data_IF_001468726868
#
_entry.id   IF_001468726868
#
_cell.length_a   1.000
_cell.length_b   1.000
_cell.length_c   1.000
_cell.angle_alpha   90.00
_cell.angle_beta   90.00
_cell.angle_gamma   90.00
#
_symmetry.space_group_name_H-M   'P 1'
#
loop_
_entity.id
_entity.type
_entity.pdbx_description
1 polymer ?
#
# COMPACT_ATOMS: atom_id res chain seq x y z
N UNK A 1 22.41 21.51 -7.95
CA UNK A 1 22.05 22.71 -7.51
C UNK A 1 22.03 22.89 -5.74
N UNK A 2 22.70 22.96 -5.28
CA UNK A 2 22.88 22.78 -3.91
C UNK A 2 21.42 23.80 -2.98
N UNK A 3 21.18 22.36 -2.46
CA UNK A 3 19.74 22.58 -1.47
C UNK A 3 20.46 23.13 -0.02
N UNK A 4 21.01 24.42 -0.25
CA UNK A 4 21.44 25.26 1.22
C UNK A 4 20.92 26.26 1.63
N UNK A 5 19.86 26.35 0.64
CA UNK A 5 18.84 27.84 0.95
C UNK A 5 17.28 26.97 1.44
N UNK A 6 17.35 26.26 2.56
CA UNK A 6 16.33 25.66 3.22
C UNK A 6 16.43 25.88 4.74
N UNK A 7 16.70 27.26 5.32
CA UNK A 7 16.61 27.48 6.94
C UNK A 7 15.54 26.93 7.54
N UNK A 8 14.49 26.98 7.00
CA UNK A 8 13.23 25.85 8.03
C UNK A 8 12.25 24.63 7.66
N UNK A 9 13.73 23.99 6.98
CA UNK A 9 13.63 22.53 6.33
C UNK A 9 11.72 22.28 5.53
N UNK A 10 11.43 23.30 5.25
CA UNK A 10 10.35 23.35 4.13
C UNK A 10 10.46 22.51 3.10
N UNK A 11 11.48 21.98 2.35
CA UNK A 11 11.56 21.32 1.44
C UNK A 11 12.39 19.92 1.79
N UNK A 12 12.56 19.70 3.36
CA UNK A 12 13.14 18.30 4.25
C UNK A 12 11.91 16.67 3.53
N UNK A 13 12.97 16.02 3.42
CA UNK A 13 12.04 14.65 3.03
C UNK A 13 11.22 14.79 4.43
N UNK A 14 10.16 14.18 4.08
CA UNK A 14 8.86 13.88 5.13
C UNK A 14 9.00 12.33 5.44
N UNK A 15 9.35 11.87 6.49
CA UNK A 15 9.92 10.49 7.22
C UNK A 15 8.57 9.83 7.75
N UNK A 16 7.94 8.46 7.56
CA UNK A 16 7.19 8.10 8.01
C UNK A 16 7.44 6.84 8.63
N UNK A 17 7.23 6.51 10.05
CA UNK A 17 7.50 4.84 10.30
C UNK A 17 6.05 4.30 10.89
N UNK A 18 5.74 3.02 10.32
CA UNK A 18 4.59 1.77 10.24
C UNK A 18 5.72 0.89 10.62
N UNK A 19 3.97 0.00 10.62
CA UNK A 19 4.61 -1.45 11.14
C UNK A 19 4.83 -1.43 12.59
N UNK A 20 5.05 -2.96 13.25
CA UNK A 20 5.76 -3.17 14.58
C UNK A 20 6.79 -3.62 14.48
N UNK A 21 7.65 -3.48 15.29
CA UNK A 21 8.44 -4.82 15.53
C UNK A 21 8.36 -5.88 16.36
N UNK A 22 7.45 -5.80 16.73
CA UNK A 22 6.59 -7.12 17.30
C UNK A 22 5.64 -7.88 16.80
N UNK A 23 4.96 -7.41 15.34
CA UNK A 23 4.14 -8.32 14.89
C UNK A 23 4.11 -8.05 13.61
N UNK A 24 4.42 -9.08 12.85
CA UNK A 24 4.02 -9.29 10.96
C UNK A 24 3.00 -9.04 10.41
N UNK A 25 1.73 -9.55 11.53
CA UNK A 25 0.27 -8.75 10.87
C UNK A 25 0.72 -6.95 10.45
N UNK A 26 0.97 -6.20 11.55
CA UNK A 26 1.07 -4.69 11.28
C UNK A 26 2.10 -4.06 10.32
N UNK A 27 3.06 -4.88 9.98
CA UNK A 27 3.83 -4.83 8.87
C UNK A 27 3.01 -5.32 7.41
N UNK A 28 2.08 -6.25 7.37
CA UNK A 28 1.31 -6.20 6.38
C UNK A 28 0.79 -5.72 6.07
N UNK A 29 -0.17 -5.12 6.73
CA UNK A 29 -1.18 -4.31 6.80
C UNK A 29 -0.67 -3.02 6.70
N UNK A 30 0.16 -2.04 6.86
CA UNK A 30 0.83 -0.90 6.40
C UNK A 30 1.28 -1.20 5.59
N UNK A 31 1.87 -1.67 4.75
CA UNK A 31 2.13 -2.03 3.28
C UNK A 31 0.98 -2.72 2.50
N UNK A 32 0.00 -2.78 2.93
CA UNK A 32 -1.60 -3.16 1.97
C UNK A 32 -2.01 -1.58 1.85
N UNK A 33 -1.80 -0.96 3.05
CA UNK A 33 -2.67 0.06 2.81
C UNK A 33 -1.62 1.46 2.35
N UNK A 34 -0.41 1.04 2.15
CA UNK A 34 0.75 2.23 0.98
C UNK A 34 0.34 1.43 0.10
N UNK A 35 0.27 0.40 -0.42
CA UNK A 35 -0.10 0.04 -1.85
C UNK A 35 -1.49 -0.26 -2.50
N UNK A 36 -2.15 0.37 -1.59
CA UNK A 36 -3.86 0.46 -2.06
C UNK A 36 -3.93 2.38 -1.32
N UNK A 37 -2.47 3.22 -1.50
CA UNK A 37 -3.33 4.58 -0.97
C UNK A 37 -3.18 5.49 -1.81
N UNK A 38 -3.52 6.22 -2.11
CA UNK A 38 -3.58 7.52 -2.78
C UNK A 38 -1.84 7.47 -3.70
N UNK A 39 -0.89 7.13 -3.10
CA UNK A 39 0.25 7.42 -3.89
C UNK A 39 0.96 6.59 -4.37
N UNK A 40 1.68 6.38 -5.20
CA UNK A 40 1.68 5.55 -5.96
C UNK A 40 3.54 4.94 -5.37
N UNK A 41 3.77 3.90 -4.56
CA UNK A 41 4.84 3.30 -4.69
C UNK A 41 5.96 3.03 -6.26
N UNK A 42 6.85 3.97 -6.05
CA UNK A 42 7.95 4.21 -7.06
C UNK A 42 9.06 2.63 -7.00
N UNK A 43 9.64 2.36 -5.81
CA UNK A 43 10.40 1.37 -5.45
C UNK A 43 10.01 0.84 -4.18
N UNK A 44 10.48 -0.46 -3.69
CA UNK A 44 10.49 -1.21 -2.11
C UNK A 44 11.97 -1.63 -1.85
N UNK A 45 13.16 -1.12 -0.92
CA UNK A 45 13.83 -1.77 -0.35
C UNK A 45 13.99 -2.15 1.12
N UNK A 46 14.32 -3.64 0.45
CA UNK A 46 14.03 -4.88 1.74
C UNK A 46 15.57 -4.14 2.45
N UNK A 47 15.88 -4.25 3.72
CA UNK A 47 16.52 -3.52 4.59
C UNK A 47 16.70 -4.84 5.33
N UNK A 48 18.04 -5.61 5.62
CA UNK A 48 18.33 -6.71 6.13
C UNK A 48 19.36 -6.90 7.13
N UNK A 49 19.29 -7.30 8.07
CA UNK A 49 20.34 -7.39 9.41
C UNK A 49 20.18 -8.72 10.23
N UNK A 50 20.93 -10.04 9.62
CA UNK A 50 20.29 -11.64 10.13
C UNK A 50 19.21 -11.71 9.67
N UNK A 51 18.25 -12.17 10.41
CA UNK A 51 16.60 -12.89 10.20
C UNK A 51 15.60 -11.67 9.94
N UNK A 52 15.87 -10.75 10.39
CA UNK A 52 15.13 -9.24 10.32
C UNK A 52 14.74 -8.13 9.46
N UNK A 53 13.99 -7.76 9.37
CA UNK A 53 13.84 -6.71 7.77
C UNK A 53 12.77 -6.25 8.49
N UNK A 54 13.74 -4.68 7.68
CA UNK A 54 12.91 -3.64 7.40
C UNK A 54 12.40 -3.08 6.05
N UNK A 55 11.00 -2.50 5.53
CA UNK A 55 11.10 -1.91 4.04
C UNK A 55 10.98 -0.30 4.57
N UNK A 56 11.79 0.21 3.30
CA UNK A 56 12.04 1.39 2.59
C UNK A 56 11.04 1.50 1.41
N UNK A 57 9.80 2.51 2.00
CA UNK A 57 9.09 2.41 0.43
C UNK A 57 9.68 3.89 0.30
N UNK A 58 9.70 3.99 -1.28
CA UNK A 58 10.01 5.13 -1.84
C UNK A 58 8.61 5.63 -2.65
N UNK A 59 8.11 6.79 -3.23
CA UNK A 59 6.96 7.04 -3.87
C UNK A 59 7.25 8.02 -4.83
N UNK A 60 6.48 7.94 -6.12
CA UNK A 60 6.62 8.82 -7.02
C UNK A 60 6.93 10.14 -6.85
N UNK A 61 6.48 10.67 -5.81
CA UNK A 61 6.79 12.31 -5.03
C UNK A 61 7.82 11.45 -4.19
N UNK A 62 9.22 12.53 -4.37
CA UNK A 62 10.41 12.09 -4.04
C UNK A 62 10.56 12.58 -2.35
N UNK A 63 9.53 13.36 -1.96
CA UNK A 63 9.32 14.65 -0.94
C UNK A 63 9.01 13.39 0.27
N UNK A 64 8.73 12.34 0.06
CA UNK A 64 7.99 11.55 0.80
C UNK A 64 8.51 9.85 1.31
N UNK A 65 8.94 9.57 2.12
CA UNK A 65 9.69 8.22 2.09
C UNK A 65 8.71 7.59 3.75
N UNK A 66 8.28 6.37 3.43
CA UNK A 66 7.74 5.55 4.42
C UNK A 66 9.02 4.63 5.02
N UNK A 67 9.34 4.29 6.11
CA UNK A 67 9.74 2.93 6.75
C UNK A 67 8.65 2.18 7.76
N UNK A 68 8.65 0.99 7.44
CA UNK A 68 7.85 -0.58 7.68
C UNK A 68 9.28 -0.78 8.61
N UNK A 69 9.02 -1.01 9.54
CA UNK A 69 9.85 -1.50 10.74
C UNK A 69 9.55 -3.11 10.95
N UNK A 70 11.05 -3.80 11.45
CA UNK A 70 11.64 -5.07 11.45
C UNK A 70 10.60 -5.83 12.15
N UNK A 71 9.14 -5.99 12.03
CA UNK A 71 8.46 -7.22 12.17
C UNK A 71 8.52 -8.38 11.24
N UNK A 72 9.08 -8.16 10.42
CA UNK A 72 9.19 -9.15 8.94
C UNK A 72 10.15 -10.09 9.38
N UNK A 73 10.74 -11.32 9.44
CA UNK A 73 11.62 -12.17 9.80
C UNK A 73 11.99 -13.31 8.20
N UNK A 74 12.89 -13.86 8.00
CA UNK A 74 13.19 -15.23 7.55
C UNK A 74 13.51 -16.35 8.53
N UNK A 75 13.70 -17.39 8.12
CA UNK A 75 14.46 -18.41 8.62
C UNK A 75 13.33 -19.69 8.79
N UNK A 76 13.95 -20.59 9.56
CA UNK A 76 12.62 -22.01 10.20
C UNK A 76 11.12 -21.49 10.17
N UNK A 77 10.55 -22.14 9.79
CA UNK A 77 8.85 -22.33 9.64
C UNK A 77 8.75 -21.58 10.72
N UNK A 78 7.61 -20.69 10.30
CA UNK A 78 6.31 -20.14 11.35
C UNK A 78 6.26 -18.63 10.26
N UNK A 79 4.99 -17.81 11.04
CA UNK A 79 4.32 -16.71 10.66
C UNK A 79 5.07 -15.45 9.66
N UNK A 80 6.11 -15.37 10.48
CA UNK A 80 7.58 -14.32 10.01
C UNK A 80 7.80 -14.47 8.71
N UNK A 81 8.02 -15.84 8.39
CA UNK A 81 8.55 -16.06 7.16
C UNK A 81 7.78 -16.18 6.32
N UNK A 82 6.61 -16.49 6.40
CA UNK A 82 5.55 -16.12 5.47
C UNK A 82 4.60 -15.08 5.29
N UNK A 83 4.84 -14.13 6.24
CA UNK A 83 4.63 -12.74 6.19
C UNK A 83 5.62 -11.98 5.28
N UNK A 84 6.76 -12.36 5.74
CA UNK A 84 7.95 -11.80 5.02
C UNK A 84 7.78 -12.03 2.98
N UNK A 85 7.43 -13.30 3.08
CA UNK A 85 7.17 -14.15 1.50
C UNK A 85 5.53 -13.51 0.77
N UNK A 86 4.65 -13.05 1.92
CA UNK A 86 3.74 -12.38 1.20
C UNK A 86 3.64 -11.03 1.24
N UNK A 87 4.72 -9.96 1.43
CA UNK A 87 4.81 -8.57 1.31
C UNK A 87 5.60 -8.42 -0.16
N UNK A 88 6.52 -9.26 -0.73
CA UNK A 88 7.71 -9.79 -1.94
C UNK A 88 6.29 -9.86 -2.81
N UNK A 89 5.36 -10.80 -2.39
CA UNK A 89 4.57 -11.52 -3.55
C UNK A 89 3.67 -10.02 -3.88
N UNK A 90 3.10 -9.51 -2.97
CA UNK A 90 2.25 -8.27 -2.78
C UNK A 90 2.92 -6.97 -3.84
N UNK A 91 3.96 -6.85 -3.37
CA UNK A 91 4.98 -5.82 -4.42
C UNK A 91 5.21 -6.30 -5.63
N UNK A 92 5.50 -7.44 -6.14
CA UNK A 92 5.59 -8.31 -7.06
C UNK A 92 4.54 -8.26 -8.45
N UNK A 93 3.70 -8.31 -7.63
CA UNK A 93 1.80 -8.36 -8.01
C UNK A 93 1.55 -7.01 -8.61
N UNK A 94 2.19 -6.03 -7.99
CA UNK A 94 1.74 -4.73 -8.46
C UNK A 94 3.01 -4.43 -9.10
N UNK A 95 4.05 -4.70 -9.64
CA UNK A 95 5.11 -3.89 -10.47
C UNK A 95 5.83 -3.18 -9.88
N UNK A 96 6.27 -3.24 -8.44
CA UNK A 96 6.79 -2.44 -7.54
C UNK A 96 8.43 -2.96 -7.80
N UNK A 97 9.43 -2.42 -8.36
CA UNK A 97 10.51 -2.67 -8.44
C UNK A 97 11.08 -2.65 -6.66
N UNK A 98 11.90 -3.95 -6.23
CA UNK A 98 12.15 -4.01 -5.25
C UNK A 98 13.82 -4.37 -5.18
N UNK A 99 14.47 -3.61 -4.16
CA UNK A 99 15.95 -3.64 -4.06
C UNK A 99 15.96 -4.50 -2.81
N UNK A 100 16.84 -4.51 -2.19
CA UNK A 100 17.90 -5.56 -1.02
C UNK A 100 18.97 -4.55 -0.71
N UNK A 101 19.65 -4.76 0.71
CA UNK A 101 20.45 -4.18 1.42
C UNK A 101 20.50 -4.67 2.91
N UNK A 102 21.91 -5.27 2.62
CA UNK A 102 21.85 -5.55 4.24
C UNK A 102 22.93 -4.29 5.30
N UNK A 103 22.11 -4.58 6.05
CA UNK A 103 22.17 -3.25 6.98
C UNK A 103 23.07 -3.29 8.53
N UNK A 104 23.15 -2.25 8.85
CA UNK A 104 24.23 -2.71 10.13
C UNK A 104 23.12 -2.47 11.09
N UNK A 105 23.39 -3.17 12.66
CA UNK A 105 22.15 -2.82 13.42
C UNK A 105 22.16 -1.84 13.86
N UNK A 106 23.04 -0.95 13.78
CA UNK A 106 23.01 0.60 14.74
C UNK A 106 21.74 1.22 13.72
N UNK A 107 21.81 0.64 12.39
CA UNK A 107 21.12 1.44 11.11
C UNK A 107 19.57 0.92 11.28
N UNK A 108 19.33 -0.85 11.28
CA UNK A 108 18.47 -1.31 11.99
C UNK A 108 17.58 -0.15 13.22
N UNK A 109 18.42 -0.07 13.98
CA UNK A 109 17.65 0.41 15.73
C UNK A 109 17.87 1.53 15.97
N UNK A 110 17.79 2.49 14.47
CA UNK A 110 17.67 3.91 14.21
C UNK A 110 16.19 3.84 13.34
N UNK A 111 16.02 2.94 12.65
CA UNK A 111 14.64 2.83 11.71
C UNK A 111 13.93 2.20 12.62
N UNK A 112 13.88 0.83 13.84
CA UNK A 112 12.57 0.68 14.78
C UNK A 112 12.47 1.45 15.84
N UNK A 113 13.78 2.67 15.89
CA UNK A 113 13.11 3.57 17.15
C UNK A 113 12.83 5.08 15.99
N UNK A 114 12.33 4.81 14.76
CA UNK A 114 11.69 6.14 14.49
C UNK A 114 12.93 6.90 14.26
N UNK A 115 14.18 6.95 13.92
CA UNK A 115 14.90 8.22 14.13
C UNK A 115 15.96 7.74 13.17
N UNK A 116 15.83 7.14 11.62
CA UNK A 116 16.37 7.47 10.61
C UNK A 116 16.19 9.01 9.84
N UNK A 117 17.84 9.42 9.08
CA UNK A 117 18.12 10.67 9.18
C UNK A 117 17.93 10.63 7.75
N UNK A 118 18.21 11.95 7.11
CA UNK A 118 18.49 12.30 5.71
C UNK A 118 19.49 11.22 5.14
N UNK A 119 20.76 11.02 5.77
CA UNK A 119 22.06 10.51 4.98
C UNK A 119 22.18 9.06 5.11
N UNK A 120 21.03 8.65 6.13
CA UNK A 120 20.54 7.21 6.33
C UNK A 120 19.62 6.78 4.96
N UNK A 121 19.00 7.46 4.37
CA UNK A 121 18.17 7.28 3.05
C UNK A 121 18.77 7.91 2.09
N UNK A 122 20.05 8.70 2.07
CA UNK A 122 20.61 8.67 1.04
C UNK A 122 21.88 7.70 0.71
N UNK A 123 22.05 7.21 1.95
CA UNK A 123 22.87 5.79 2.47
C UNK A 123 22.24 4.28 1.61
N UNK A 124 20.82 4.24 1.65
CA UNK A 124 20.19 3.04 1.69
C UNK A 124 19.63 3.52 -0.28
N UNK A 125 19.74 4.29 -0.36
CA UNK A 125 19.24 5.07 -2.00
C UNK A 125 20.84 4.32 -2.98
N UNK A 126 21.69 4.86 -2.45
CA UNK A 126 22.98 4.79 -3.24
C UNK A 126 23.18 3.01 -2.89
N UNK A 127 23.18 2.19 -1.70
CA UNK A 127 23.40 0.85 -1.96
C UNK A 127 22.50 -0.03 -2.21
N UNK A 128 21.26 -0.03 -1.90
CA UNK A 128 20.06 -0.87 -2.30
C UNK A 128 20.74 -1.54 -3.94
N UNK A 129 20.30 -3.13 -4.35
CA UNK A 129 20.91 -3.71 -5.16
C UNK A 129 19.28 -4.07 -5.70
N UNK A 130 19.08 -4.41 -7.10
CA UNK A 130 18.02 -5.33 -7.63
C UNK A 130 18.87 -6.87 -7.52
N UNK A 131 18.14 -7.12 -6.39
CA UNK A 131 18.60 -8.65 -6.13
C UNK A 131 17.52 -9.46 -5.63
N UNK A 132 17.18 -10.85 -5.70
CA UNK A 132 16.49 -11.46 -5.05
C UNK A 132 16.76 -12.44 -4.80
N UNK A 133 17.26 -13.15 -3.54
CA UNK A 133 17.42 -14.34 -2.97
C UNK A 133 16.29 -15.07 -2.52
N UNK A 134 15.46 -15.29 -3.22
CA UNK A 134 14.25 -16.37 -3.58
C UNK A 134 14.54 -17.61 -2.64
N UNK A 135 15.52 -18.28 -2.03
CA UNK A 135 15.58 -19.32 -0.85
C UNK A 135 15.72 -18.36 0.34
N UNK A 136 16.58 -17.40 0.84
CA UNK A 136 16.33 -16.88 2.05
C UNK A 136 15.02 -16.24 2.66
N UNK A 137 14.41 -15.60 1.42
CA UNK A 137 13.15 -14.84 1.63
C UNK A 137 12.06 -15.87 1.68
N UNK A 138 12.23 -17.09 1.53
CA UNK A 138 11.04 -17.76 1.51
C UNK A 138 10.25 -18.40 1.07
N UNK A 139 10.63 -17.49 -0.75
CA UNK A 139 9.11 -17.18 -1.21
C UNK A 139 8.52 -18.45 -2.20
N UNK A 140 9.03 -20.02 -1.69
CA UNK A 140 8.62 -20.87 -2.43
C UNK A 140 7.17 -21.22 -0.92
N UNK A 141 7.17 -20.26 -0.19
CA UNK A 141 6.02 -21.05 0.95
C UNK A 141 4.42 -20.05 0.31
N UNK A 142 4.73 -19.42 0.03
CA UNK A 142 3.55 -18.46 -0.60
C UNK A 142 3.16 -18.65 -1.91
N UNK A 143 2.18 -19.04 -1.75
CA UNK A 143 1.23 -19.31 -3.11
C UNK A 143 0.15 -18.21 -4.13
N UNK A 144 0.04 -18.00 -5.31
CA UNK A 144 -1.08 -17.03 -5.33
C UNK A 144 -2.28 -17.21 -4.80
N UNK A 145 -3.18 -18.48 -4.17
CA UNK A 145 -3.83 -18.41 -3.73
C UNK A 145 -3.92 -18.16 -2.08
N UNK A 146 -2.57 -17.91 -1.47
CA UNK A 146 -2.63 -17.29 -0.14
C UNK A 146 -2.12 -15.92 -0.56
N UNK A 147 -1.60 -15.15 -1.54
CA UNK A 147 -1.89 -13.79 -1.64
C UNK A 147 -3.27 -13.38 -1.74
N UNK A 148 -3.78 -14.18 -2.76
CA UNK A 148 -5.36 -13.70 -3.06
C UNK A 148 -6.28 -13.68 -2.06
N UNK A 149 -6.07 -14.56 -0.78
CA UNK A 149 -6.68 -14.95 0.34
C UNK A 149 -6.19 -13.72 1.53
N UNK A 150 -4.88 -13.33 1.45
CA UNK A 150 -4.42 -11.77 2.57
C UNK A 150 -5.34 -10.56 1.65
N UNK A 151 -5.33 -10.40 0.20
CA UNK A 151 -5.86 -9.52 -0.72
C UNK A 151 -7.51 -9.47 0.36
N UNK A 152 -8.28 -10.65 -0.34
CA UNK A 152 -9.35 -10.78 0.06
C UNK A 152 -9.91 -10.45 2.15
N UNK A 153 -9.04 -10.63 2.62
CA UNK A 153 -9.03 -10.51 4.28
C UNK A 153 -9.01 -9.35 4.69
N UNK A 154 -8.02 -8.29 4.06
CA UNK A 154 -8.06 -6.96 4.12
C UNK A 154 -9.11 -5.90 3.15
N UNK A 155 -9.42 -6.68 2.48
CA UNK A 155 -10.72 -6.05 1.67
C UNK A 155 -12.25 -6.24 2.77
N UNK A 156 -12.09 -7.43 3.40
CA UNK A 156 -13.30 -7.78 4.50
C UNK A 156 -12.64 -6.49 5.76
N UNK A 157 -12.23 -6.76 6.11
CA UNK A 157 -11.23 -6.31 7.32
C UNK A 157 -11.74 -4.35 7.13
N UNK A 158 -11.38 -4.20 5.98
CA UNK A 158 -11.29 -2.55 5.58
C UNK A 158 -11.98 -2.21 4.51
N UNK A 159 -13.26 -1.19 4.78
CA UNK A 159 -13.56 -1.18 3.66
C UNK A 159 -13.16 -0.05 2.98
N UNK A 160 -11.78 -0.76 2.07
CA UNK A 160 -11.34 -0.10 1.31
C UNK A 160 -12.16 -0.28 -0.42
N UNK A 161 -11.55 0.61 -1.20
CA UNK A 161 -12.06 0.48 -2.64
C UNK A 161 -10.81 0.84 -3.13
N UNK A 162 -10.01 -0.13 -3.93
CA UNK A 162 -8.75 -0.10 -5.02
C UNK A 162 -9.51 0.44 -5.94
N UNK A 163 -8.97 1.80 -6.63
CA UNK A 163 -9.17 2.05 -7.99
C UNK A 163 -8.09 2.67 -8.50
N UNK A 164 -7.93 1.30 -9.46
CA UNK A 164 -6.80 1.09 -10.23
C UNK A 164 -7.29 1.97 -11.47
N UNK A 165 -6.75 3.32 -11.80
CA UNK A 165 -7.14 3.77 -12.90
C UNK A 165 -5.64 4.05 -13.43
N UNK A 166 -4.97 3.40 -14.71
CA UNK A 166 -4.38 3.82 -15.95
C UNK A 166 -4.39 3.41 -16.53
N UNK A 167 -6.19 3.25 -18.20
CA UNK A 167 -5.23 2.14 -19.31
C UNK A 167 -4.09 3.12 -19.65
N UNK A 168 -3.71 1.92 -20.86
CA UNK A 168 -4.48 0.74 -21.71
C UNK A 168 -4.10 -0.68 -21.89
N UNK A 169 -4.87 -1.63 -21.25
CA UNK A 169 -4.63 -2.93 -22.49
C UNK A 169 -4.73 -3.91 -21.45
N UNK A 170 -4.15 -4.13 -20.11
CA UNK A 170 -5.44 -5.51 -19.55
C UNK A 170 -5.30 -5.27 -17.60
N UNK A 171 -6.20 -5.58 -17.20
CA UNK A 171 -6.43 -5.94 -15.81
C UNK A 171 -6.88 -5.13 -14.45
N UNK A 172 -8.06 -4.25 -14.39
CA UNK A 172 -8.37 -4.49 -13.22
C UNK A 172 -8.69 -4.39 -11.59
N UNK A 173 -8.91 -3.33 -11.30
CA UNK A 173 -10.06 -3.81 -10.15
C UNK A 173 -10.38 -2.09 -9.49
N UNK A 174 -11.89 -2.01 -9.77
CA UNK A 174 -12.45 -0.58 -8.87
C UNK A 174 -13.16 -1.26 -8.04
N UNK A 175 -12.70 -1.17 -6.80
CA UNK A 175 -13.69 -2.00 -5.54
C UNK A 175 -14.27 -1.02 -4.75
N UNK A 176 -15.40 -0.88 -5.70
CA UNK A 176 -16.87 -0.08 -4.88
C UNK A 176 -17.38 -0.77 -3.61
N UNK A 177 -17.49 -0.06 -2.22
CA UNK A 177 -18.21 -0.10 -1.40
C UNK A 177 -19.46 -0.79 -1.47
N UNK A 178 -19.32 -2.05 -1.64
CA UNK A 178 -20.76 -2.62 -2.05
C UNK A 178 -21.87 -2.87 -1.09
N UNK A 179 -21.76 -2.94 0.18
CA UNK A 179 -23.51 -2.52 1.06
C UNK A 179 -23.58 -0.92 1.00
N UNK A 180 -22.79 0.00 0.45
CA UNK A 180 -23.19 1.20 0.21
C UNK A 180 -24.18 1.59 -1.05
N UNK A 181 -23.22 0.85 -2.11
CA UNK A 181 -23.90 0.88 -3.35
C UNK A 181 -25.34 0.37 -3.99
N UNK A 182 -25.50 -0.73 -2.85
CA UNK A 182 -26.31 -2.03 -2.77
C UNK A 182 -27.53 -1.17 -2.02
N UNK A 183 -27.35 -0.31 -0.88
CA UNK A 183 -28.37 0.06 -0.13
C UNK A 183 -28.74 1.46 -0.86
N UNK A 184 -28.51 2.18 -1.67
CA UNK A 184 -28.50 3.13 -2.77
C UNK A 184 -29.15 2.69 -3.63
N UNK A 185 -28.65 1.66 -4.37
CA UNK A 185 -29.54 1.34 -5.45
C UNK A 185 -30.98 0.62 -4.92
N UNK A 186 -31.05 0.07 -3.55
CA UNK A 186 -32.26 -0.37 -3.01
C UNK A 186 -33.38 1.04 -2.83
N UNK A 187 -32.73 1.92 -2.21
CA UNK A 187 -33.59 3.49 -1.85
C UNK A 187 -34.18 3.76 -2.96
N UNK A 188 -33.10 3.82 -4.55
CA UNK A 188 -33.79 4.39 -5.51
C UNK A 188 -34.36 3.26 -6.26
N UNK A 189 -34.73 2.32 -5.94
CA UNK A 189 -35.38 0.83 -6.63
C UNK A 189 -36.64 1.18 -5.81
N UNK A 190 -36.71 1.50 -4.59
CA UNK A 190 -37.74 1.58 -4.38
C UNK A 190 -38.89 2.71 -4.20
N UNK A 191 -37.88 4.03 -4.28
CA UNK A 191 -38.59 5.33 -4.61
C UNK A 191 -39.29 5.18 -6.06
N UNK A 192 -38.11 4.50 -7.08
CA UNK A 192 -39.32 4.20 -8.05
C UNK A 192 -40.24 3.54 -8.54
N UNK A 193 -40.38 2.44 -7.98
CA UNK A 193 -41.51 1.39 -7.89
C UNK A 193 -42.97 1.92 -6.94
N UNK A 194 -42.32 2.45 -6.09
CA UNK A 194 -43.55 3.70 -4.96
C UNK A 194 -44.21 4.50 -5.80
N UNK A 195 -43.71 5.30 -7.67
CA UNK A 195 -44.35 6.10 -8.31
C UNK A 195 -44.75 5.80 -8.86
N UNK A 196 -46.56 5.67 -9.34
CA UNK A 196 -47.61 5.42 -9.94
C UNK A 196 -47.28 6.35 -10.86
N UNK A 197 -46.76 7.33 -11.47
CA UNK A 197 -46.82 8.35 -12.14
C UNK A 197 -46.11 8.43 -13.36
N UNK A 198 -46.66 8.22 -14.92
CA UNK A 198 -45.93 8.01 -16.30
C UNK A 198 -45.34 9.55 -16.56
N UNK A 199 -44.57 10.55 -15.69
CA UNK A 199 -43.81 11.79 -15.79
C UNK A 199 -42.66 11.29 -15.18
N UNK A 200 -41.79 10.77 -15.33
CA UNK A 200 -40.63 10.43 -14.72
C UNK A 200 -39.45 11.73 -14.49
N UNK A 201 -39.36 11.81 -15.39
CA UNK A 201 -38.42 13.32 -15.89
C UNK A 201 -38.91 14.60 -14.65
N UNK A 202 -39.72 14.96 -14.16
CA UNK A 202 -40.33 15.96 -14.05
C UNK A 202 -39.68 15.57 -12.19
N UNK A 203 -40.36 14.88 -12.08
CA UNK A 203 -40.21 14.33 -10.43
C UNK A 203 -38.66 13.95 -10.18
N UNK A 204 -37.90 13.98 -10.81
CA UNK A 204 -36.20 13.72 -10.61
C UNK A 204 -35.84 15.39 -11.01
N UNK A 205 -35.77 16.72 -10.44
CA UNK A 205 -35.25 17.68 -10.05
C UNK A 205 -33.73 16.75 -9.26
N UNK A 206 -34.05 15.76 -8.59
CA UNK A 206 -32.54 15.35 -7.94
C UNK A 206 -31.56 14.74 -8.92
N UNK A 207 -32.33 14.51 -10.84
CA UNK A 207 -30.98 13.81 -11.27
C UNK A 207 -29.56 15.09 -11.51
N UNK A 208 -29.59 16.59 -11.17
CA UNK A 208 -28.88 17.19 -11.37
C UNK A 208 -27.46 16.66 -9.76
N UNK A 209 -28.19 16.95 -9.10
CA UNK A 209 -27.69 16.03 -8.01
C UNK A 209 -26.62 14.94 -7.99
N UNK A 210 -27.47 14.00 -8.64
CA UNK A 210 -27.13 12.53 -8.58
C UNK A 210 -25.93 12.40 -9.74
N UNK A 211 -26.22 13.46 -11.06
CA UNK A 211 -25.14 13.33 -12.09
C UNK A 211 -23.98 13.83 -11.57
N UNK A 212 -24.06 15.09 -10.91
CA UNK A 212 -22.83 15.70 -10.24
C UNK A 212 -22.13 14.63 -9.10
N UNK A 213 -22.76 13.78 -8.40
CA UNK A 213 -22.38 12.95 -8.16
C UNK A 213 -21.25 11.75 -8.61
N UNK A 214 -22.00 11.50 -9.76
CA UNK A 214 -21.68 10.29 -10.46
C UNK A 214 -20.57 10.58 -11.59
N UNK A 215 -19.95 11.79 -11.61
CA UNK A 215 -19.18 12.76 -12.20
C UNK A 215 -17.92 13.27 -11.18
N UNK A 216 -18.18 12.73 -9.53
CA UNK A 216 -17.26 12.54 -8.77
C UNK A 216 -16.29 11.92 -8.60
N UNK A 217 -17.15 10.79 -9.10
CA UNK A 217 -16.46 9.06 -9.07
C UNK A 217 -15.59 8.43 -10.21
N UNK A 218 -16.32 9.45 -11.14
CA UNK A 218 -15.36 9.30 -12.40
C UNK A 218 -14.20 10.05 -12.81
#
# INVERSE_FOLDING_TARGET
>A
MILNNDPLGLYSTDIKYEGSTRATQDCIDDLMNRLYGIRKIKEMTILTHGEHHALMLTFESEDYIVFIKSGLTSGYLGEGPKGTSLIIRLAEESGIPIKELNITTALLKRINSSRATQKDIEFIKSKGKESFNYERLCLRIVNKEYVQRAKDTFKKNKDIIFVKTEDEKTKDAVEIDRTKALKMLQEIHEAVTKSKNSNILSDFGNISSILSFIKSFL
#
